data_IF_716160141973
#
_entry.id   IF_716160141973
#
_cell.length_a   1.000
_cell.length_b   1.000
_cell.length_c   1.000
_cell.angle_alpha   90.00
_cell.angle_beta   90.00
_cell.angle_gamma   90.00
#
_symmetry.space_group_name_H-M   'P 1'
#
loop_
_entity.id
_entity.type
_entity.pdbx_description
1 polymer ?
#
# COMPACT_ATOMS: atom_id res chain seq x y z
N UNK A 1 21.32 -5.75 30.74
CA UNK A 1 20.96 -6.00 29.43
C UNK A 1 21.91 -5.13 28.53
N UNK A 2 22.44 -6.23 27.59
CA UNK A 2 23.46 -5.49 26.56
C UNK A 2 22.45 -4.14 25.61
N UNK A 3 22.89 -3.44 25.17
CA UNK A 3 22.04 -1.92 24.61
C UNK A 3 22.35 -2.80 22.49
N UNK A 4 21.12 -2.39 22.46
CA UNK A 4 21.24 -3.12 21.26
C UNK A 4 21.80 -1.41 20.42
N UNK A 5 22.84 -2.20 19.20
CA UNK A 5 23.18 -0.97 18.59
C UNK A 5 22.06 -0.05 18.01
N UNK A 6 22.65 1.39 17.42
CA UNK A 6 21.03 2.04 16.59
C UNK A 6 21.78 1.27 15.04
N UNK A 7 22.49 0.66 14.58
CA UNK A 7 22.89 0.06 13.29
C UNK A 7 21.33 -1.46 13.17
N UNK A 8 21.41 -1.97 14.35
CA UNK A 8 20.66 -3.46 14.50
C UNK A 8 19.21 -2.62 14.65
N UNK A 9 18.87 -1.86 15.24
CA UNK A 9 17.80 -1.38 15.44
C UNK A 9 17.17 -0.58 14.24
N UNK A 10 17.65 -0.23 13.38
CA UNK A 10 17.48 0.02 12.22
C UNK A 10 17.45 -0.90 11.09
N UNK A 11 18.03 -1.69 11.41
CA UNK A 11 17.91 -2.77 10.57
C UNK A 11 16.64 -4.01 10.56
N UNK A 12 16.28 -3.64 12.32
CA UNK A 12 15.15 -4.73 12.25
C UNK A 12 14.02 -3.87 12.39
N UNK A 13 14.09 -2.67 12.69
CA UNK A 13 13.13 -1.91 11.36
C UNK A 13 12.73 -1.68 10.23
N UNK A 14 13.89 -1.58 9.69
CA UNK A 14 13.49 -2.20 8.21
C UNK A 14 13.23 -3.54 7.07
N UNK A 15 13.44 -4.48 8.29
CA UNK A 15 12.73 -5.32 8.37
C UNK A 15 11.37 -6.12 8.36
N UNK A 16 10.95 -4.97 9.12
CA UNK A 16 9.04 -4.70 8.91
C UNK A 16 8.28 -4.51 7.15
N UNK A 17 9.19 -3.55 6.67
CA UNK A 17 8.91 -3.24 5.38
C UNK A 17 8.82 -4.44 4.36
N UNK A 18 9.82 -5.17 4.67
CA UNK A 18 10.38 -6.46 3.54
C UNK A 18 9.02 -7.46 4.09
N UNK A 19 8.96 -7.43 5.41
CA UNK A 19 8.11 -9.01 5.92
C UNK A 19 6.92 -8.37 5.33
N UNK A 20 6.13 -7.17 5.44
CA UNK A 20 4.81 -6.90 5.30
C UNK A 20 4.70 -7.37 3.39
N UNK A 21 5.03 -6.27 2.79
CA UNK A 21 4.82 -6.44 1.64
C UNK A 21 4.62 -7.45 0.70
N UNK A 22 4.50 -9.00 1.40
CA UNK A 22 4.15 -9.99 0.41
C UNK A 22 2.58 -9.76 0.38
N UNK A 23 1.90 -9.20 1.45
CA UNK A 23 0.68 -9.50 1.66
C UNK A 23 -0.17 -7.98 0.66
N UNK A 24 0.42 -7.09 0.67
CA UNK A 24 -0.20 -6.19 -0.48
C UNK A 24 0.54 -6.90 -2.37
N UNK A 25 1.24 -7.59 -2.19
CA UNK A 25 1.89 -7.94 -3.29
C UNK A 25 1.28 -9.43 -3.86
N UNK A 26 1.57 -10.35 -2.96
CA UNK A 26 0.61 -11.83 -3.34
C UNK A 26 -0.64 -11.69 -2.98
N UNK A 27 -1.03 -11.30 -2.01
CA UNK A 27 -2.47 -11.56 -1.45
C UNK A 27 -3.47 -10.29 -2.17
N UNK A 28 -3.42 -9.33 -1.91
CA UNK A 28 -4.18 -8.19 -2.61
C UNK A 28 -3.56 -8.10 -4.19
N UNK A 29 -2.80 -8.34 -4.90
CA UNK A 29 -2.45 -8.17 -6.14
C UNK A 29 -2.03 -9.06 -7.22
N UNK A 30 -1.60 -10.14 -7.08
CA UNK A 30 -1.15 -10.36 -7.96
C UNK A 30 -1.74 -12.50 -7.80
N UNK A 31 -1.98 -12.92 -6.68
CA UNK A 31 -2.25 -14.19 -6.91
C UNK A 31 -3.40 -14.67 -6.13
N UNK A 32 -3.96 -13.97 -4.85
CA UNK A 32 -4.70 -14.38 -4.31
C UNK A 32 -6.64 -13.65 -4.79
N UNK A 33 -6.22 -12.10 -4.71
CA UNK A 33 -7.22 -11.31 -5.23
C UNK A 33 -7.64 -12.26 -6.62
N UNK A 34 -7.20 -12.48 -7.45
CA UNK A 34 -7.44 -12.73 -9.16
C UNK A 34 -8.20 -14.30 -9.02
N UNK A 35 -7.60 -14.89 -8.12
CA UNK A 35 -7.72 -16.45 -7.84
C UNK A 35 -9.27 -16.19 -6.67
N UNK A 36 -9.05 -15.32 -5.57
CA UNK A 36 -10.53 -15.17 -5.39
C UNK A 36 -11.71 -15.05 -6.25
N UNK A 37 -11.64 -13.69 -7.08
CA UNK A 37 -12.75 -13.65 -8.42
C UNK A 37 -12.49 -14.89 -8.94
N UNK A 38 -11.88 -15.55 -9.70
CA UNK A 38 -12.10 -16.50 -10.30
C UNK A 38 -12.90 -17.28 -9.42
N UNK A 39 -12.53 -17.78 -8.42
CA UNK A 39 -13.16 -18.90 -7.65
C UNK A 39 -15.01 -18.61 -7.32
N UNK A 40 -15.30 -16.93 -6.92
CA UNK A 40 -16.56 -16.29 -6.55
C UNK A 40 -17.35 -16.24 -8.59
N UNK A 41 -16.77 -16.17 -9.15
CA UNK A 41 -16.91 -16.21 -10.37
C UNK A 41 -18.00 -17.78 -10.63
N UNK A 42 -16.77 -18.29 -10.73
CA UNK A 42 -17.24 -19.99 -10.71
C UNK A 42 -18.37 -20.56 -9.90
N UNK A 43 -18.44 -19.79 -8.17
CA UNK A 43 -19.65 -19.94 -7.63
C UNK A 43 -21.19 -19.69 -8.05
N UNK A 44 -20.87 -18.07 -8.69
CA UNK A 44 -22.25 -17.63 -8.71
C UNK A 44 -22.39 -18.75 -10.41
N UNK A 45 -21.81 -18.88 -11.48
CA UNK A 45 -21.93 -19.53 -12.37
C UNK A 45 -22.30 -20.89 -12.47
N UNK A 46 -21.58 -21.62 -11.50
CA UNK A 46 -22.75 -22.71 -11.07
C UNK A 46 -24.25 -22.41 -10.58
N UNK A 47 -24.41 -21.56 -9.60
CA UNK A 47 -25.93 -21.17 -9.38
C UNK A 47 -26.54 -20.58 -10.86
N UNK A 48 -26.20 -20.73 -12.04
CA UNK A 48 -26.97 -20.12 -12.88
C UNK A 48 -26.78 -18.47 -13.10
N UNK A 49 -26.29 -18.01 -12.64
CA UNK A 49 -26.33 -16.61 -12.84
C UNK A 49 -25.14 -16.60 -14.14
N UNK A 50 -25.30 -15.47 -14.93
CA UNK A 50 -25.04 -15.44 -16.06
C UNK A 50 -23.58 -14.44 -16.24
N UNK A 51 -22.65 -14.51 -16.98
CA UNK A 51 -21.01 -14.21 -16.70
C UNK A 51 -20.56 -13.32 -16.30
N UNK A 52 -21.45 -12.21 -16.81
CA UNK A 52 -20.89 -10.70 -16.80
C UNK A 52 -21.78 -10.40 -15.75
N UNK A 53 -22.28 -10.84 -14.82
CA UNK A 53 -23.62 -10.32 -13.62
C UNK A 53 -22.59 -11.04 -12.74
N UNK A 54 -22.25 -12.42 -13.07
CA UNK A 54 -21.12 -13.07 -11.70
C UNK A 54 -19.75 -12.03 -11.49
N UNK A 55 -18.96 -12.20 -13.05
CA UNK A 55 -18.37 -11.26 -12.56
C UNK A 55 -18.06 -9.78 -11.92
N UNK A 56 -19.28 -9.53 -11.83
CA UNK A 56 -19.90 -7.91 -11.14
C UNK A 56 -20.23 -8.19 -9.95
N UNK A 57 -20.42 -9.30 -9.72
CA UNK A 57 -20.80 -9.87 -8.11
C UNK A 57 -19.56 -10.18 -7.39
N UNK A 58 -18.26 -10.83 -8.57
CA UNK A 58 -16.96 -10.82 -7.38
C UNK A 58 -16.23 -9.92 -7.52
N UNK A 59 -16.66 -8.87 -8.51
CA UNK A 59 -15.66 -7.45 -8.06
C UNK A 59 -16.62 -6.88 -6.74
N UNK A 60 -17.70 -6.97 -6.99
CA UNK A 60 -18.76 -6.13 -5.60
C UNK A 60 -18.41 -7.37 -4.30
N UNK A 61 -18.24 -8.08 -4.05
CA UNK A 61 -17.34 -9.02 -2.67
C UNK A 61 -16.23 -8.43 -2.69
N UNK A 62 -15.35 -8.57 -3.23
CA UNK A 62 -13.71 -8.05 -2.84
C UNK A 62 -13.94 -6.17 -2.44
N UNK A 63 -14.81 -5.50 -3.26
CA UNK A 63 -15.14 -4.22 -2.99
C UNK A 63 -15.72 -4.15 -1.44
N UNK A 64 -16.19 -4.88 -0.92
CA UNK A 64 -17.05 -5.06 0.44
C UNK A 64 -15.70 -5.07 0.82
N UNK A 65 -15.07 -6.14 0.81
CA UNK A 65 -13.97 -6.82 1.95
C UNK A 65 -13.11 -5.52 2.40
N UNK A 66 -12.63 -4.60 1.12
CA UNK A 66 -12.02 -3.78 0.96
C UNK A 66 -12.46 -2.77 1.74
N UNK A 67 -13.81 -2.00 1.77
CA UNK A 67 -14.60 -1.23 2.32
C UNK A 67 -14.94 -1.44 3.52
N UNK A 68 -14.76 -2.64 3.81
CA UNK A 68 -15.37 -2.97 5.39
C UNK A 68 -13.96 -2.46 6.25
N UNK A 69 -12.70 -3.63 5.98
CA UNK A 69 -11.13 -3.41 6.33
C UNK A 69 -11.12 -1.74 6.33
N UNK A 70 -11.41 -0.92 5.18
CA UNK A 70 -11.25 0.54 5.01
C UNK A 70 -11.37 1.36 6.04
N UNK A 71 -12.59 1.08 6.42
CA UNK A 71 -13.80 2.00 7.54
C UNK A 71 -13.36 1.26 9.00
N UNK A 72 -13.04 -0.08 9.08
CA UNK A 72 -12.64 -0.52 10.49
C UNK A 72 -11.47 0.24 10.74
N UNK A 73 -10.31 -0.09 9.61
CA UNK A 73 -9.14 0.87 9.62
C UNK A 73 -9.37 2.38 10.09
N UNK A 74 -9.86 2.99 9.26
CA UNK A 74 -10.53 4.75 9.80
C UNK A 74 -10.71 5.33 11.10
N UNK A 75 -11.76 4.34 11.37
CA UNK A 75 -12.64 4.49 12.64
C UNK A 75 -11.69 3.98 13.94
N UNK A 76 -11.00 3.12 13.39
CA UNK A 76 -10.19 2.28 14.79
C UNK A 76 -8.49 2.84 15.36
N UNK A 77 -7.99 3.57 14.17
CA UNK A 77 -6.31 4.06 13.69
C UNK A 77 -6.48 4.76 14.65
N UNK A 78 -7.06 5.74 14.70
CA UNK A 78 -6.67 7.62 15.75
C UNK A 78 -7.29 7.07 17.20
N UNK A 79 -8.18 5.55 17.68
CA UNK A 79 -8.48 5.57 18.72
C UNK A 79 -7.12 4.92 19.45
N UNK A 80 -7.03 3.57 18.59
CA UNK A 80 -5.87 2.89 18.96
C UNK A 80 -4.29 3.56 18.85
N UNK A 81 -4.35 4.45 18.50
CA UNK A 81 -3.03 5.02 18.26
C UNK A 81 -2.82 6.07 19.47
N UNK A 82 -4.41 7.12 19.84
CA UNK A 82 -4.02 7.50 21.12
C UNK A 82 -3.92 6.86 22.14
N UNK A 83 -4.51 5.30 22.47
CA UNK A 83 -4.37 4.47 23.25
C UNK A 83 -2.78 4.07 23.98
N UNK A 84 -1.90 3.57 22.69
CA UNK A 84 -0.57 3.55 22.37
C UNK A 84 -0.16 4.36 22.93
N UNK A 85 0.32 5.84 22.59
CA UNK A 85 0.42 6.81 23.01
C UNK A 85 0.18 6.83 24.66
N UNK A 86 -0.66 7.21 24.83
CA UNK A 86 -0.94 7.06 26.77
C UNK A 86 -0.21 5.91 27.44
N UNK A 87 -0.16 5.14 27.17
CA UNK A 87 0.72 3.73 27.63
C UNK A 87 2.41 3.79 27.28
N UNK A 88 2.58 4.39 26.60
CA UNK A 88 4.03 4.60 25.97
C UNK A 88 4.84 3.05 25.24
N UNK A 89 3.45 2.15 25.06
CA UNK A 89 4.36 0.73 24.35
C UNK A 89 3.34 0.61 22.83
N UNK A 90 3.91 0.52 22.17
CA UNK A 90 3.78 0.35 20.79
C UNK A 90 3.97 -1.45 20.42
N UNK A 91 5.13 -1.88 20.70
CA UNK A 91 5.26 -3.24 21.08
C UNK A 91 4.20 -4.47 20.86
N UNK A 92 3.46 -4.23 22.16
CA UNK A 92 2.46 -5.35 22.27
C UNK A 92 1.54 -5.01 21.37
N UNK A 93 1.28 -3.86 20.51
CA UNK A 93 0.41 -3.80 19.85
C UNK A 93 0.78 -4.48 18.25
N UNK A 94 2.10 -4.10 17.59
CA UNK A 94 2.70 -4.24 17.02
C UNK A 94 2.53 -6.23 17.01
N UNK A 95 2.71 -7.22 17.96
CA UNK A 95 2.57 -8.56 18.31
C UNK A 95 0.92 -8.85 18.09
N UNK A 96 -0.07 -7.77 18.52
CA UNK A 96 -1.45 -8.20 18.24
C UNK A 96 -1.65 -8.26 17.25
N UNK A 97 -1.22 -6.79 16.17
CA UNK A 97 -1.87 -7.04 14.50
C UNK A 97 -1.29 -7.89 13.87
N UNK A 98 0.24 -8.48 14.57
CA UNK A 98 1.27 -9.11 13.92
C UNK A 98 0.78 -10.77 13.11
N UNK A 99 -0.26 -11.41 14.51
CA UNK A 99 -0.90 -12.24 15.04
C UNK A 99 -1.99 -12.15 14.27
N UNK A 100 -2.86 -10.95 13.84
CA UNK A 100 -4.28 -10.84 13.09
C UNK A 100 -3.73 -10.67 11.74
N UNK A 101 -2.28 -10.49 10.99
CA UNK A 101 -1.73 -10.24 9.90
C UNK A 101 -1.57 -12.38 9.70
N UNK A 102 -0.97 -12.66 10.59
CA UNK A 102 -0.39 -14.30 10.37
C UNK A 102 -1.92 -14.67 10.25
N UNK A 103 -2.56 -15.16 10.92
CA UNK A 103 -4.21 -15.93 10.90
C UNK A 103 -4.96 -15.40 9.68
N UNK A 104 -5.41 -14.03 9.51
CA UNK A 104 -5.78 -13.78 8.27
C UNK A 104 -4.95 -13.95 7.14
N UNK A 105 -3.62 -14.13 6.94
CA UNK A 105 -3.08 -14.93 5.76
C UNK A 105 -3.24 -16.13 5.69
N UNK A 106 -2.36 -16.98 6.87
CA UNK A 106 -2.73 -18.41 7.17
C UNK A 106 -4.26 -18.63 6.97
N UNK A 107 -6.00 -18.37 7.44
CA UNK A 107 -6.83 -18.46 6.74
C UNK A 107 -7.16 -18.65 5.70
N UNK A 108 -6.65 -17.88 4.78
CA UNK A 108 -6.76 -17.82 2.99
C UNK A 108 -6.73 -19.12 2.78
N UNK A 109 -5.38 -20.13 3.11
CA UNK A 109 -5.56 -21.67 2.69
C UNK A 109 -6.99 -22.23 2.53
N UNK A 110 -8.18 -21.85 3.77
CA UNK A 110 -9.43 -22.56 3.75
C UNK A 110 -10.34 -21.80 1.86
N UNK A 111 -9.80 -21.25 1.06
CA UNK A 111 -10.58 -21.12 -0.38
C UNK A 111 -10.27 -22.04 -1.23
N UNK A 112 -10.67 -23.23 -0.65
CA UNK A 112 -11.15 -24.59 -1.24
C UNK A 112 -11.96 -23.93 -3.01
N UNK A 113 -11.68 -24.63 -4.15
CA UNK A 113 -12.27 -24.57 -5.46
C UNK A 113 -14.14 -25.03 -5.17
N UNK A 114 -13.93 -26.10 -4.35
CA UNK A 114 -15.13 -26.69 -4.49
C UNK A 114 -16.60 -26.88 -3.88
N UNK A 115 -15.98 -25.95 -2.15
CA UNK A 115 -17.29 -25.56 -1.95
C UNK A 115 -16.71 -24.38 -1.30
N UNK A 116 -16.79 -23.03 -2.15
CA UNK A 116 -15.42 -21.91 -1.73
C UNK A 116 -16.08 -21.31 -0.64
N UNK A 117 -16.01 -20.99 0.40
CA UNK A 117 -16.46 -20.81 1.69
C UNK A 117 -16.04 -19.09 1.46
N UNK A 118 -17.14 -18.14 0.59
CA UNK A 118 -16.57 -17.02 0.51
C UNK A 118 -16.42 -15.85 1.47
N UNK A 119 -17.54 -16.18 2.69
CA UNK A 119 -17.46 -15.04 3.16
C UNK A 119 -16.39 -15.11 4.86
N UNK A 120 -16.07 -16.31 4.67
CA UNK A 120 -15.02 -16.76 6.11
C UNK A 120 -13.56 -16.33 5.23
N UNK A 121 -13.46 -17.12 4.02
CA UNK A 121 -12.14 -16.22 3.45
C UNK A 121 -12.15 -14.70 3.05
N UNK A 122 -13.40 -14.11 3.48
CA UNK A 122 -13.24 -12.81 3.13
C UNK A 122 -13.01 -12.06 4.60
N UNK A 123 -13.78 -12.88 5.68
CA UNK A 123 -13.02 -12.33 6.96
C UNK A 123 -11.97 -12.34 7.25
N UNK A 124 -11.09 -13.47 7.05
CA UNK A 124 -9.75 -14.09 7.33
C UNK A 124 -8.82 -12.30 6.48
N UNK A 125 -9.11 -12.18 5.10
CA UNK A 125 -8.91 -11.60 4.26
C UNK A 125 -8.60 -9.72 5.17
N UNK A 126 -10.01 -9.56 5.77
CA UNK A 126 -10.38 -8.39 6.30
C UNK A 126 -9.46 -8.28 7.78
N UNK A 127 -9.33 -9.59 8.99
CA UNK A 127 -8.80 -9.43 9.40
C UNK A 127 -7.38 -9.62 9.38
N UNK A 128 -6.33 -9.97 8.06
CA UNK A 128 -5.25 -9.91 7.78
C UNK A 128 -4.92 -8.26 7.22
N UNK A 129 -6.00 -7.86 6.51
CA UNK A 129 -5.65 -6.34 6.17
C UNK A 129 -5.90 -5.37 7.40
N UNK A 130 -6.29 -5.47 8.40
CA UNK A 130 -6.52 -5.03 9.46
C UNK A 130 -5.16 -5.19 10.42
N UNK A 131 -4.43 -6.44 10.33
CA UNK A 131 -3.38 -6.53 10.73
C UNK A 131 -2.10 -5.87 10.20
N UNK A 132 -2.09 -5.84 8.87
CA UNK A 132 -0.68 -5.20 7.92
C UNK A 132 -0.94 -3.73 8.44
N UNK A 133 -2.22 -3.09 8.17
CA UNK A 133 -2.06 -1.79 8.40
C UNK A 133 -2.47 -0.74 9.73
N UNK A 134 -2.06 -1.83 10.51
CA UNK A 134 -1.99 -1.51 11.99
C UNK A 134 -0.73 -1.59 12.46
N UNK A 135 -0.33 -2.46 12.32
CA UNK A 135 1.38 -3.07 12.06
C UNK A 135 1.96 -1.50 11.50
N UNK A 136 1.48 -1.06 10.79
CA UNK A 136 2.27 -0.43 9.84
C UNK A 136 2.53 0.90 10.85
N UNK A 137 1.07 1.57 10.99
CA UNK A 137 0.96 2.45 11.93
C UNK A 137 2.23 2.80 13.16
N UNK A 138 1.70 1.60 14.09
CA UNK A 138 2.58 1.65 14.87
C UNK A 138 4.06 1.67 14.97
N UNK A 139 4.72 0.47 13.20
CA UNK A 139 5.58 -0.02 13.25
C UNK A 139 6.30 1.69 12.42
N UNK A 140 5.59 2.55 11.61
CA UNK A 140 5.54 4.25 11.26
C UNK A 140 5.70 4.95 12.96
N UNK A 141 5.14 5.01 13.97
CA UNK A 141 5.16 5.67 14.70
C UNK A 141 6.84 5.30 15.56
N UNK A 142 7.14 4.56 15.36
CA UNK A 142 8.98 4.04 16.04
C UNK A 142 9.69 4.84 15.00
N UNK A 143 9.42 5.69 13.92
CA UNK A 143 10.87 5.67 12.74
C UNK A 143 11.42 7.14 13.54
N UNK A 144 10.88 8.00 14.45
CA UNK A 144 11.36 9.03 15.15
C UNK A 144 12.29 8.68 15.77
N UNK A 145 12.60 7.35 16.45
CA UNK A 145 13.39 7.12 17.49
C UNK A 145 14.56 6.08 17.07
N UNK A 146 15.07 6.04 15.44
CA UNK A 146 15.77 5.50 15.22
C UNK A 146 17.21 6.21 14.76
N UNK A 147 16.73 7.68 14.78
CA UNK A 147 18.27 8.61 14.43
C UNK A 147 17.50 9.83 14.20
N UNK A 148 18.23 11.14 13.90
CA UNK A 148 18.12 12.37 13.79
C UNK A 148 17.07 12.92 12.82
N UNK A 149 16.92 13.74 13.11
CA UNK A 149 15.65 14.19 12.13
C UNK A 149 16.06 14.42 10.59
N UNK A 150 17.38 14.85 10.17
CA UNK A 150 18.06 14.30 8.82
C UNK A 150 18.20 13.02 8.43
N UNK A 151 17.90 12.12 9.23
CA UNK A 151 18.97 10.53 8.92
C UNK A 151 17.36 9.87 8.29
N UNK A 152 16.36 10.28 8.91
CA UNK A 152 15.00 9.68 9.36
C UNK A 152 14.34 9.32 7.68
N UNK A 153 14.88 10.50 6.48
CA UNK A 153 14.87 10.60 5.09
C UNK A 153 14.93 9.46 4.70
N UNK A 154 16.62 8.66 5.09
CA UNK A 154 17.21 7.54 4.55
C UNK A 154 17.20 6.54 5.10
N UNK A 155 16.40 6.22 6.74
CA UNK A 155 16.01 5.26 7.03
C UNK A 155 14.70 5.11 6.36
N UNK A 156 13.76 6.05 6.10
CA UNK A 156 12.11 5.61 5.40
C UNK A 156 12.81 5.04 4.56
N UNK A 157 13.45 5.71 3.46
CA UNK A 157 13.82 5.35 1.98
C UNK A 157 14.32 3.44 2.01
N UNK A 158 15.24 3.90 2.77
CA UNK A 158 16.16 2.23 2.93
C UNK A 158 14.71 0.92 3.44
N UNK A 159 13.95 1.33 4.16
CA UNK A 159 12.52 0.55 4.47
C UNK A 159 12.15 0.57 3.51
N UNK A 160 11.43 1.52 2.59
CA UNK A 160 10.38 0.97 1.85
C UNK A 160 10.86 0.33 0.57
N UNK A 161 12.00 0.77 0.30
CA UNK A 161 13.12 -0.35 -0.92
C UNK A 161 13.49 -1.73 -0.46
N UNK A 162 13.40 -1.74 0.64
CA UNK A 162 13.68 -3.35 0.89
C UNK A 162 11.91 -3.71 0.73
N UNK A 163 11.06 -2.98 1.04
CA UNK A 163 9.67 -4.09 0.77
C UNK A 163 9.38 -3.51 -0.40
N UNK A 164 9.80 -3.14 -1.49
CA UNK A 164 10.13 -3.69 -2.93
C UNK A 164 10.91 -4.96 -3.44
N UNK A 165 11.84 -4.56 -2.47
CA UNK A 165 12.63 -6.17 -3.12
C UNK A 165 11.70 -7.22 -2.60
N UNK A 166 11.55 -7.41 -1.17
CA UNK A 166 10.61 -8.29 -0.39
C UNK A 166 9.31 -8.99 -1.01
N UNK A 167 8.70 -8.01 -1.47
CA UNK A 167 7.41 -7.96 -2.81
C UNK A 167 7.63 -8.96 -3.54
N UNK A 168 8.87 -8.40 -4.62
CA UNK A 168 9.29 -9.17 -5.67
C UNK A 168 9.84 -10.54 -5.46
N UNK A 169 11.03 -10.41 -4.66
CA UNK A 169 11.37 -11.80 -4.16
C UNK A 169 10.60 -12.83 -3.90
N UNK A 170 9.41 -12.37 -2.76
CA UNK A 170 8.31 -13.09 -2.52
C UNK A 170 7.11 -14.12 -3.88
N UNK A 171 6.91 -12.94 -4.82
CA UNK A 171 6.15 -13.28 -5.99
C UNK A 171 6.99 -13.97 -7.17
N UNK A 172 8.44 -13.86 -7.02
CA UNK A 172 9.39 -14.76 -8.18
C UNK A 172 9.02 -16.37 -7.08
N UNK A 173 9.29 -16.44 -6.18
CA UNK A 173 9.12 -17.69 -5.35
C UNK A 173 7.62 -17.96 -5.09
N UNK A 174 6.92 -17.44 -5.16
CA UNK A 174 5.72 -17.94 -5.14
C UNK A 174 5.18 -18.67 -7.04
N UNK A 175 5.54 -17.61 -7.79
CA UNK A 175 5.45 -17.97 -9.14
C UNK A 175 6.16 -19.45 -9.56
N UNK A 176 7.59 -19.37 -9.06
CA UNK A 176 8.43 -20.50 -9.32
C UNK A 176 7.83 -22.18 -9.03
N UNK A 177 7.43 -21.72 -7.88
CA UNK A 177 7.79 -23.09 -7.42
C UNK A 177 6.17 -23.36 -6.69
N UNK A 178 4.78 -22.36 -6.05
CA UNK A 178 4.05 -22.80 -5.76
C UNK A 178 2.44 -22.36 -6.17
N UNK A 179 2.57 -21.28 -7.01
CA UNK A 179 1.55 -20.97 -7.60
C UNK A 179 1.48 -21.75 -9.04
N UNK A 180 0.30 -22.42 -9.53
CA UNK A 180 0.35 -23.41 -10.62
C UNK A 180 -0.96 -22.49 -11.75
N UNK A 181 -0.28 -22.57 -12.84
CA UNK A 181 -1.60 -22.38 -14.21
C UNK A 181 -2.51 -23.45 -14.55
N UNK A 182 -3.59 -22.94 -15.45
CA UNK A 182 -4.57 -23.73 -15.85
C UNK A 182 -3.84 -25.63 -16.12
N UNK A 183 -3.16 -25.77 -16.34
CA UNK A 183 -2.25 -26.80 -16.47
C UNK A 183 -1.68 -27.74 -15.05
N UNK A 184 -2.15 -27.34 -14.32
CA UNK A 184 -1.42 -27.74 -13.34
C UNK A 184 0.11 -27.48 -13.19
N UNK A 185 0.60 -26.65 -13.23
CA UNK A 185 2.40 -26.71 -13.45
C UNK A 185 2.59 -25.30 -12.91
N UNK A 186 3.82 -25.36 -12.44
CA UNK A 186 4.09 -23.65 -12.08
C UNK A 186 4.94 -23.01 -12.78
N UNK A 187 5.10 -22.03 -12.93
CA UNK A 187 6.62 -21.75 -14.31
C UNK A 187 7.74 -22.50 -14.19
N UNK A 188 7.90 -22.98 -13.55
CA UNK A 188 9.26 -24.13 -13.48
C UNK A 188 8.82 -25.40 -14.34
N UNK A 189 7.59 -25.95 -14.99
CA UNK A 189 7.00 -26.62 -15.41
C UNK A 189 7.04 -28.00 -14.85
N UNK A 190 6.58 -27.72 -13.54
CA UNK A 190 6.54 -28.62 -13.10
C UNK A 190 5.20 -28.48 -12.07
N UNK A 191 4.56 -29.67 -11.26
CA UNK A 191 3.47 -29.46 -9.99
C UNK A 191 4.18 -28.36 -8.73
N UNK A 192 3.02 -28.15 -8.27
CA UNK A 192 3.45 -27.27 -7.04
C UNK A 192 4.18 -27.96 -5.89
N UNK A 193 5.14 -27.24 -5.60
CA UNK A 193 5.87 -28.35 -4.14
C UNK A 193 5.38 -28.86 -3.03
N UNK A 194 6.38 -29.30 -2.27
CA UNK A 194 5.43 -29.92 -1.06
C UNK A 194 4.73 -30.88 -1.81
N UNK A 195 4.59 -31.57 -2.76
CA UNK A 195 3.14 -32.63 -2.66
C UNK A 195 1.76 -31.81 -2.97
N UNK A 196 1.73 -30.70 -3.05
CA UNK A 196 0.09 -29.49 -3.16
C UNK A 196 -0.42 -30.49 -4.21
N UNK A 197 -2.19 -30.23 -3.97
CA UNK A 197 -2.60 -30.60 -5.28
C UNK A 197 -2.66 -29.78 -6.47
N UNK A 198 -2.62 -29.76 -7.84
CA UNK A 198 -2.74 -28.75 -8.39
C UNK A 198 -4.28 -28.66 -8.68
N UNK A 199 -5.03 -29.90 -9.20
CA UNK A 199 -6.33 -29.87 -9.08
C UNK A 199 -7.24 -29.01 -8.12
N UNK A 200 -7.17 -29.38 -7.03
CA UNK A 200 -7.54 -28.18 -5.84
C UNK A 200 -6.80 -27.11 -5.41
N UNK A 201 -5.94 -26.28 -6.50
CA UNK A 201 -5.20 -25.17 -6.77
C UNK A 201 -4.56 -24.90 -5.41
N UNK A 202 -3.97 -26.29 -4.61
CA UNK A 202 -3.09 -26.02 -3.55
C UNK A 202 -2.31 -25.27 -3.65
N UNK A 203 -1.70 -24.97 -4.66
CA UNK A 203 -0.30 -23.91 -4.73
C UNK A 203 -0.67 -22.36 -4.55
N UNK A 204 -1.71 -22.41 -5.29
CA UNK A 204 -2.17 -21.01 -5.25
C UNK A 204 -2.67 -20.64 -4.35
N UNK A 205 -3.56 -21.86 -3.46
CA UNK A 205 -3.69 -21.19 -1.76
C UNK A 205 -2.77 -21.13 -0.78
N UNK A 206 -1.46 -21.75 -1.15
CA UNK A 206 -0.67 -21.85 -0.17
C UNK A 206 0.28 -20.88 -0.14
N UNK A 207 -0.31 -19.04 -1.37
CA UNK A 207 0.09 -17.85 -0.86
C UNK A 207 -0.23 -17.78 0.49
N UNK A 208 -1.19 -17.97 0.91
CA UNK A 208 -1.60 -17.83 2.40
C UNK A 208 -0.82 -17.75 3.45
N UNK A 209 -0.29 -18.97 3.13
CA UNK A 209 0.46 -19.72 4.85
C UNK A 209 1.67 -19.05 4.30
N UNK A 210 2.11 -19.08 2.83
CA UNK A 210 3.41 -18.74 2.67
C UNK A 210 3.68 -17.65 3.25
N UNK A 211 2.91 -16.07 2.99
CA UNK A 211 2.76 -14.90 3.16
C UNK A 211 3.12 -14.51 5.32
N UNK A 212 2.05 -15.39 5.52
CA UNK A 212 1.99 -15.93 6.90
C UNK A 212 3.66 -16.42 7.52
N UNK A 213 4.32 -17.13 7.36
CA UNK A 213 5.59 -17.53 7.49
C UNK A 213 6.66 -16.91 7.08
N UNK A 214 6.26 -16.01 5.85
CA UNK A 214 7.14 -15.14 5.53
C UNK A 214 7.19 -13.82 6.32
N UNK A 215 6.49 -13.36 6.66
CA UNK A 215 5.99 -13.05 7.91
C UNK A 215 6.61 -12.62 9.15
N UNK A 216 5.86 -13.91 9.61
CA UNK A 216 6.30 -14.46 11.06
C UNK A 216 7.92 -14.86 11.22
N UNK A 217 8.37 -14.96 9.72
CA UNK A 217 10.24 -15.39 9.99
C UNK A 217 10.87 -14.07 9.97
N UNK A 218 10.48 -13.34 9.04
CA UNK A 218 10.85 -12.05 8.70
C UNK A 218 10.72 -10.61 10.09
N UNK A 219 9.90 -11.08 10.78
CA UNK A 219 9.84 -10.36 11.55
C UNK A 219 10.70 -10.55 13.25
N UNK A 220 11.40 -11.85 13.12
CA UNK A 220 12.16 -12.10 14.19
C UNK A 220 13.35 -11.21 14.36
N UNK A 221 13.88 -10.81 13.51
CA UNK A 221 14.97 -9.54 13.56
C UNK A 221 14.45 -8.43 14.27
N UNK A 222 12.93 -7.98 13.91
CA UNK A 222 12.69 -6.97 14.24
C UNK A 222 12.05 -6.84 15.90
N UNK A 223 12.00 -8.02 16.46
CA UNK A 223 11.17 -8.23 17.94
C UNK A 223 12.52 -8.67 18.70
N UNK A 224 13.29 -9.36 17.67
CA UNK A 224 14.93 -9.54 18.94
C UNK A 224 15.56 -8.18 18.73
N UNK A 225 15.71 -6.87 18.02
CA UNK A 225 16.27 -5.53 18.24
C UNK A 225 15.46 -4.41 18.29
N UNK A 226 14.41 -4.59 18.01
CA UNK A 226 13.78 -3.56 19.04
C UNK A 226 13.23 -3.48 19.99
N UNK A 227 13.32 -2.31 21.00
CA UNK A 227 13.18 -2.41 22.28
C UNK A 227 12.86 -1.19 22.29
N UNK A 228 11.65 -0.91 23.71
CA UNK A 228 10.93 0.04 24.16
C UNK A 228 11.32 0.54 25.27
N UNK A 229 11.76 1.81 25.54
CA UNK A 229 11.99 1.93 27.06
C UNK A 229 10.70 1.88 27.73
N UNK A 230 10.88 0.91 28.98
CA UNK A 230 10.54 0.34 29.99
C UNK A 230 9.59 1.89 30.53
N UNK A 231 8.48 2.84 30.32
CA UNK A 231 8.68 4.11 30.81
C UNK A 231 7.27 3.38 31.53
N UNK A 232 6.84 4.93 32.43
CA UNK A 232 5.92 5.05 33.35
C UNK A 232 4.52 5.30 32.78
N UNK A 233 4.14 4.81 31.56
CA UNK A 233 3.22 5.00 30.81
C UNK A 233 1.60 4.85 31.73
N UNK A 234 0.52 5.47 31.65
CA UNK A 234 -0.89 4.72 32.11
C UNK A 234 -0.90 3.36 32.04
N UNK A 235 -1.59 2.79 32.91
CA UNK A 235 -2.21 1.73 33.00
C UNK A 235 -3.27 1.56 31.41
N UNK A 236 -3.56 0.65 30.96
CA UNK A 236 -4.39 0.25 30.00
C UNK A 236 -5.46 0.98 29.82
N UNK A 237 -6.73 0.49 31.24
CA UNK A 237 -7.53 0.72 31.47
C UNK A 237 -7.97 2.59 31.52
N UNK A 238 -6.91 3.21 32.33
CA UNK A 238 -7.05 4.94 31.84
C UNK A 238 -6.81 5.47 31.18
N UNK A 239 -5.67 4.30 29.84
CA UNK A 239 -5.50 5.02 28.64
C UNK A 239 -5.88 4.96 27.39
N UNK A 240 -7.30 4.32 27.79
CA UNK A 240 -8.69 4.22 26.92
C UNK A 240 -9.39 5.84 26.92
N UNK A 241 -9.61 5.96 28.24
CA UNK A 241 -10.56 7.38 28.54
C UNK A 241 -9.90 8.14 28.29
N UNK A 242 -8.39 8.01 28.73
CA UNK A 242 -7.53 9.67 28.12
C UNK A 242 -7.19 9.40 26.75
N UNK A 243 -7.06 8.77 26.01
CA UNK A 243 -7.00 8.94 24.49
C UNK A 243 -8.24 8.71 23.72
N UNK A 244 -9.16 8.50 24.11
CA UNK A 244 -10.16 9.08 23.36
C UNK A 244 -10.48 10.91 24.22
N UNK A 245 -10.26 11.00 24.78
CA UNK A 245 -10.13 12.17 25.45
C UNK A 245 -9.32 13.44 24.35
N UNK A 246 -7.85 12.70 24.37
CA UNK A 246 -6.54 13.03 23.65
C UNK A 246 -6.77 13.62 22.38
N UNK A 247 -7.86 12.03 21.88
CA UNK A 247 -8.41 12.25 20.48
C UNK A 247 -9.18 13.31 19.92
N UNK A 248 -9.97 13.42 20.92
CA UNK A 248 -10.81 14.77 20.80
C UNK A 248 -10.64 15.96 20.80
N UNK A 249 -9.46 16.66 21.69
CA UNK A 249 -8.56 17.48 22.08
C UNK A 249 -7.89 17.67 20.48
N UNK A 250 -7.39 16.78 19.67
CA UNK A 250 -6.19 16.54 18.60
C UNK A 250 -7.62 17.15 17.60
N UNK A 251 -8.77 16.62 17.37
CA UNK A 251 -9.45 16.63 16.16
C UNK A 251 -10.32 18.09 16.51
N UNK A 252 -10.43 18.78 17.48
CA UNK A 252 -10.59 20.02 18.30
C UNK A 252 -9.53 21.18 17.64
N UNK A 253 -8.34 20.71 18.13
CA UNK A 253 -7.16 21.65 17.84
C UNK A 253 -6.83 21.84 16.36
N UNK A 254 -6.98 20.71 15.51
CA UNK A 254 -6.45 20.44 14.22
C UNK A 254 -6.66 21.59 13.21
N UNK A 255 -7.87 22.48 13.17
CA UNK A 255 -7.79 23.60 12.56
C UNK A 255 -7.17 24.66 12.89
N UNK A 256 -6.56 24.82 14.21
CA UNK A 256 -5.76 25.86 14.62
C UNK A 256 -4.23 25.02 14.40
N UNK A 257 -3.68 23.65 14.09
CA UNK A 257 -2.54 23.55 13.37
C UNK A 257 -2.52 23.64 12.43
N UNK A 258 -2.69 24.91 11.44
CA UNK A 258 -2.59 24.82 9.85
C UNK A 258 -1.47 23.77 9.05
N UNK A 259 -0.47 23.67 9.56
CA UNK A 259 0.49 23.08 8.52
C UNK A 259 0.21 21.59 8.68
N UNK A 260 -0.27 21.16 9.95
CA UNK A 260 -0.87 19.76 10.27
C UNK A 260 -1.63 19.56 9.41
N UNK A 261 -3.10 20.34 9.79
CA UNK A 261 -4.09 20.17 8.25
C UNK A 261 -3.54 20.05 7.05
N UNK A 262 -2.68 20.75 6.80
CA UNK A 262 -2.67 20.94 5.22
C UNK A 262 -1.73 20.30 4.68
N UNK A 263 -0.77 19.43 5.51
CA UNK A 263 -0.51 18.05 5.33
C UNK A 263 -1.33 16.85 4.74
N UNK A 264 -2.00 16.84 5.97
CA UNK A 264 -2.44 15.50 6.00
C UNK A 264 -3.88 15.88 4.61
N UNK A 265 -4.81 16.47 4.58
CA UNK A 265 -5.36 17.31 3.49
C UNK A 265 -4.63 17.31 2.15
N UNK A 266 -3.27 17.58 2.17
CA UNK A 266 -2.65 17.36 0.74
C UNK A 266 -2.11 15.85 0.80
N UNK A 267 -2.10 15.13 2.29
CA UNK A 267 -2.05 13.75 1.31
C UNK A 267 -2.44 13.10 1.20
N UNK A 268 -4.15 13.34 1.79
CA UNK A 268 -5.28 12.81 1.28
C UNK A 268 -5.27 12.65 -0.19
N UNK A 269 -5.09 13.67 -0.79
CA UNK A 269 -5.44 13.83 -2.16
C UNK A 269 -4.79 13.33 -3.45
N UNK A 270 -3.14 13.39 -2.53
CA UNK A 270 -2.32 12.45 -3.89
C UNK A 270 -2.16 11.21 -3.29
N UNK A 271 -2.29 10.81 -2.63
CA UNK A 271 -2.29 9.70 -1.91
C UNK A 271 -3.34 8.65 -2.80
N UNK A 272 -4.34 9.55 -2.79
CA UNK A 272 -5.86 8.90 -3.66
C UNK A 272 -5.90 8.95 -4.92
N UNK A 273 -5.15 10.20 -5.43
CA UNK A 273 -5.22 10.28 -6.62
C UNK A 273 -3.96 8.93 -7.37
N UNK A 274 -2.20 8.66 -6.22
CA UNK A 274 -1.32 7.89 -6.83
C UNK A 274 -2.22 6.46 -6.50
N UNK A 275 -3.06 6.04 -5.28
CA UNK A 275 -3.74 4.92 -5.98
C UNK A 275 -5.02 4.65 -7.06
N UNK A 276 -5.56 5.41 -7.40
CA UNK A 276 -6.16 5.84 -8.68
C UNK A 276 -5.32 5.12 -9.75
N UNK A 277 -3.87 6.32 -9.64
CA UNK A 277 -2.78 5.47 -11.24
C UNK A 277 -2.57 4.02 -11.24
N UNK A 278 -2.31 3.22 -9.78
CA UNK A 278 -1.81 2.18 -9.77
C UNK A 278 -3.25 0.94 -9.95
N UNK A 279 -4.70 1.47 -9.63
CA UNK A 279 -5.41 0.74 -9.99
C UNK A 279 -6.40 0.62 -11.07
N UNK A 280 -6.06 1.58 -11.81
CA UNK A 280 -6.26 1.90 -12.99
C UNK A 280 -5.30 1.92 -14.94
N UNK A 281 -4.03 2.08 -13.89
CA UNK A 281 -2.74 1.98 -15.02
C UNK A 281 -2.85 0.50 -15.78
N UNK A 282 -3.58 -0.67 -15.10
CA UNK A 282 -3.25 -1.83 -15.97
C UNK A 282 -4.26 -1.69 -17.01
N UNK A 283 -5.75 -1.68 -16.33
CA UNK A 283 -7.01 -1.51 -17.35
C UNK A 283 -7.15 -0.20 -18.34
N UNK A 284 -6.11 0.53 -18.30
CA UNK A 284 -5.65 1.29 -19.44
C UNK A 284 -4.96 0.73 -20.47
N UNK A 285 -4.08 0.29 -20.12
CA UNK A 285 -3.07 -0.44 -20.95
C UNK A 285 -3.66 -1.73 -21.63
N UNK A 286 -4.78 -2.21 -21.01
CA UNK A 286 -5.02 -3.35 -21.79
C UNK A 286 -6.30 -2.76 -22.55
N UNK A 287 -7.14 -1.81 -22.07
CA UNK A 287 -8.21 -0.97 -23.05
C UNK A 287 -7.62 0.02 -24.12
N UNK A 288 -6.41 0.80 -24.23
CA UNK A 288 -6.21 1.72 -25.01
C UNK A 288 -4.93 0.76 -25.83
N UNK A 289 -4.40 0.29 -25.53
CA UNK A 289 -2.67 -0.21 -25.93
C UNK A 289 -3.10 -1.54 -26.30
N UNK A 290 -4.51 -2.19 -26.15
CA UNK A 290 -4.58 -3.39 -26.56
C UNK A 290 -3.60 -4.46 -25.70
N UNK A 291 -2.83 -3.71 -24.85
CA UNK A 291 -1.33 -4.89 -24.15
C UNK A 291 -2.00 -6.45 -23.49
N UNK A 292 -1.02 -7.27 -24.61
CA UNK A 292 -1.61 -8.18 -23.77
C UNK A 292 -1.74 -8.61 -22.45
N UNK A 293 -1.86 -9.34 -21.13
CA UNK A 293 -1.69 -9.81 -19.59
C UNK A 293 -0.39 -9.53 -19.56
N UNK A 294 0.14 -10.66 -20.40
CA UNK A 294 1.83 -10.33 -20.26
C UNK A 294 2.75 -9.19 -20.27
N UNK A 295 2.30 -8.48 -21.40
CA UNK A 295 2.69 -6.97 -21.28
C UNK A 295 2.63 -5.80 -19.74
N UNK A 296 1.47 -6.21 -19.75
CA UNK A 296 1.11 -5.94 -18.53
C UNK A 296 1.70 -6.11 -16.80
N UNK A 297 1.88 -7.60 -16.82
CA UNK A 297 2.30 -7.99 -16.17
C UNK A 297 3.94 -8.00 -15.76
N UNK A 298 4.84 -7.47 -17.01
CA UNK A 298 6.26 -6.77 -17.11
C UNK A 298 5.75 -5.76 -16.94
N UNK A 299 5.61 -4.62 -17.39
CA UNK A 299 4.91 -3.50 -16.44
C UNK A 299 5.26 -3.32 -15.29
N UNK A 300 4.22 -3.96 -14.44
CA UNK A 300 4.11 -4.34 -13.15
C UNK A 300 5.68 -4.90 -12.23
N UNK A 301 6.65 -5.34 -12.74
CA UNK A 301 7.79 -5.94 -12.85
C UNK A 301 8.63 -4.65 -12.63
N UNK A 302 8.81 -4.07 -14.00
CA UNK A 302 9.16 -2.91 -14.17
C UNK A 302 9.05 -1.67 -13.31
N UNK A 303 8.02 -1.06 -13.02
CA UNK A 303 7.55 -0.56 -11.82
C UNK A 303 7.85 -0.27 -10.35
N UNK A 304 7.77 -1.98 -10.04
CA UNK A 304 8.85 -2.50 -8.74
C UNK A 304 9.76 -2.71 -8.33
N UNK A 305 10.58 -3.07 -9.41
CA UNK A 305 12.35 -3.12 -9.17
C UNK A 305 12.54 -1.34 -9.52
N UNK A 306 12.09 -0.41 -10.28
CA UNK A 306 12.40 1.02 -10.31
C UNK A 306 12.20 1.35 -9.08
N UNK A 307 10.70 0.91 -8.44
CA UNK A 307 10.44 1.51 -7.62
C UNK A 307 11.42 1.14 -5.94
N UNK A 308 11.89 0.03 -6.12
CA UNK A 308 13.16 -0.57 -5.16
C UNK A 308 14.35 0.51 -5.20
N UNK A 309 14.76 0.61 -6.61
CA UNK A 309 16.01 1.35 -6.66
C UNK A 309 15.63 3.00 -6.49
N UNK A 310 14.79 3.76 -6.89
CA UNK A 310 14.75 4.76 -7.00
C UNK A 310 13.82 5.14 -5.82
N UNK A 311 13.16 4.85 -4.80
CA UNK A 311 12.84 4.84 -3.48
C UNK A 311 13.97 5.36 -2.58
N UNK A 312 15.09 4.00 -2.81
CA UNK A 312 16.64 3.84 -2.32
C UNK A 312 17.06 5.33 -2.31
N UNK A 313 16.78 5.76 -3.81
CA UNK A 313 17.71 7.29 -3.89
C UNK A 313 17.20 8.11 -3.40
N UNK A 314 15.91 8.39 -3.18
CA UNK A 314 15.01 9.09 -2.88
C UNK A 314 14.73 9.43 -1.10
N UNK A 315 15.12 8.10 -0.77
CA UNK A 315 15.63 8.54 0.85
C UNK A 315 17.16 9.22 1.36
N UNK A 316 17.85 9.32 0.46
CA UNK A 316 19.30 10.34 0.05
C UNK A 316 18.46 11.67 0.08
N UNK A 317 17.61 11.81 -0.62
CA UNK A 317 17.16 13.04 -1.12
C UNK A 317 16.40 13.68 0.13
N UNK A 318 15.97 12.92 0.63
CA UNK A 318 14.55 13.12 1.94
C UNK A 318 15.55 14.04 2.94
N UNK A 319 16.89 12.95 3.16
CA UNK A 319 17.90 13.27 3.99
C UNK A 319 18.77 14.25 3.49
N UNK A 320 18.87 14.52 2.80
CA UNK A 320 19.37 16.34 2.08
C UNK A 320 18.32 17.38 1.95
N UNK A 321 17.33 17.12 1.70
CA UNK A 321 16.66 18.52 1.20
C UNK A 321 15.41 18.33 1.96
N UNK A 322 15.22 17.65 2.85
CA UNK A 322 13.99 17.47 4.06
C UNK A 322 13.19 16.92 2.24
N UNK A 323 12.33 16.29 3.45
CA UNK A 323 10.59 15.47 2.25
C UNK A 323 9.67 16.44 1.72
N UNK A 324 9.53 17.69 2.02
CA UNK A 324 8.78 18.64 1.77
C UNK A 324 9.12 18.79 0.10
N UNK A 325 9.96 19.34 -0.56
CA UNK A 325 10.66 19.12 -1.91
C UNK A 325 11.44 17.80 -2.40
N UNK A 326 11.44 16.79 -1.84
CA UNK A 326 10.88 14.94 -2.48
C UNK A 326 9.78 15.61 -2.85
N UNK A 327 8.70 15.35 -1.73
CA UNK A 327 7.01 15.40 -1.95
C UNK A 327 6.58 15.86 -3.56
N UNK A 328 6.62 17.16 -3.67
CA UNK A 328 6.36 18.51 -4.14
C UNK A 328 7.71 17.96 -5.61
N UNK A 329 8.35 17.66 -6.00
CA UNK A 329 8.78 17.15 -7.29
C UNK A 329 8.41 15.82 -7.34
N UNK A 330 7.71 15.28 -6.35
CA UNK A 330 7.06 13.31 -7.12
C UNK A 330 6.09 13.68 -7.48
N UNK A 331 5.12 14.99 -7.24
CA UNK A 331 3.79 15.05 -7.38
C UNK A 331 3.73 15.67 -8.67
N UNK A 332 4.72 16.73 -9.06
CA UNK A 332 4.92 17.58 -10.32
C UNK A 332 5.63 16.39 -11.24
N UNK A 333 6.35 15.39 -10.92
CA UNK A 333 6.38 14.28 -11.72
C UNK A 333 5.88 13.27 -12.21
N UNK A 334 4.27 13.11 -11.18
CA UNK A 334 3.45 12.16 -11.64
C UNK A 334 2.47 12.91 -12.26
N UNK A 335 2.20 14.57 -11.99
CA UNK A 335 1.84 15.10 -13.13
C UNK A 335 1.81 15.05 -14.51
N UNK A 336 3.04 15.25 -14.87
CA UNK A 336 3.63 14.99 -15.79
C UNK A 336 3.59 13.55 -16.71
N UNK A 337 3.69 12.33 -15.81
CA UNK A 337 3.40 11.26 -16.50
C UNK A 337 1.90 10.96 -16.69
N UNK A 338 1.00 11.76 -15.65
CA UNK A 338 -0.70 11.39 -16.35
C UNK A 338 -0.84 11.96 -17.44
N UNK A 339 -0.36 13.29 -17.37
CA UNK A 339 -0.49 14.17 -18.75
C UNK A 339 0.31 13.16 -20.45
N UNK A 340 1.74 13.01 -19.60
CA UNK A 340 2.17 11.96 -21.02
C UNK A 340 1.13 10.71 -21.39
N UNK A 341 0.65 10.20 -20.22
CA UNK A 341 -0.07 8.91 -20.44
C UNK A 341 -1.49 8.82 -21.06
N UNK A 342 -1.97 10.11 -21.04
CA UNK A 342 -2.75 10.50 -21.99
C UNK A 342 -2.82 10.95 -23.31
N UNK A 343 -1.53 11.34 -23.89
CA UNK A 343 -1.32 11.86 -24.55
C UNK A 343 -0.82 10.69 -26.00
N UNK A 344 -0.85 9.38 -25.14
CA UNK A 344 -0.36 8.06 -25.56
C UNK A 344 -1.49 7.62 -26.89
N UNK A 345 -1.73 7.33 -27.64
CA UNK A 345 -2.66 6.33 -28.90
C UNK A 345 -1.46 5.55 -28.99
N UNK A 346 -2.27 4.80 -29.94
CA UNK A 346 -1.74 3.83 -30.63
C UNK A 346 -1.17 4.34 -31.95
N UNK A 347 -1.58 5.57 -32.36
CA UNK A 347 -1.33 6.39 -33.38
C UNK A 347 -0.07 7.55 -33.04
N UNK A 348 -0.27 7.55 -31.89
CA UNK A 348 0.49 8.93 -31.35
C UNK A 348 1.34 8.85 -30.22
N UNK A 349 2.32 9.77 -30.26
CA UNK A 349 2.98 9.56 -28.61
C UNK A 349 2.99 11.27 -28.55
N UNK A 350 2.82 11.73 -27.49
CA UNK A 350 3.12 13.29 -26.95
C UNK A 350 2.28 13.51 -28.21
N UNK A 351 1.02 13.62 -28.58
CA UNK A 351 0.02 14.08 -29.63
C UNK A 351 1.20 14.27 -31.63
N UNK A 352 2.15 13.63 -31.06
CA UNK A 352 2.80 13.43 -32.64
C UNK A 352 2.94 12.02 -33.10
N UNK A 353 2.55 11.99 -34.19
CA UNK A 353 1.70 10.94 -35.10
C UNK A 353 3.04 10.00 -35.30
N UNK A 354 2.55 8.77 -35.27
CA UNK A 354 3.79 7.58 -35.34
C UNK A 354 3.15 6.55 -36.78
N UNK A 355 3.79 6.24 -37.25
CA UNK A 355 3.65 5.07 -37.90
C UNK A 355 2.70 3.84 -37.47
N UNK A 356 1.95 3.54 -38.24
CA UNK A 356 1.25 2.01 -38.38
C UNK A 356 2.33 1.48 -37.61
N UNK A 357 1.24 0.12 -37.00
CA UNK A 357 2.03 -1.06 -35.77
C UNK A 357 3.81 -0.08 -35.10
N UNK A 358 3.84 0.73 -35.17
CA UNK A 358 5.39 1.44 -34.33
C UNK A 358 4.98 0.94 -32.81
N UNK A 359 6.20 0.18 -32.48
CA UNK A 359 6.14 -0.14 -31.11
C UNK A 359 6.56 1.11 -30.22
N UNK A 360 6.52 2.17 -30.45
CA UNK A 360 6.79 3.28 -29.64
C UNK A 360 6.43 4.08 -28.64
N UNK A 361 4.36 3.65 -28.82
CA UNK A 361 3.44 3.51 -27.84
C UNK A 361 3.57 2.78 -26.64
N UNK A 362 4.04 1.99 -26.62
CA UNK A 362 4.07 0.75 -25.78
C UNK A 362 5.17 1.24 -25.07
N UNK A 363 6.38 1.78 -25.72
CA UNK A 363 7.94 1.64 -25.15
C UNK A 363 7.32 3.06 -24.61
N UNK A 364 7.03 4.61 -25.08
CA UNK A 364 6.79 5.35 -24.13
C UNK A 364 5.57 5.01 -22.82
N UNK A 365 4.82 4.19 -22.76
CA UNK A 365 3.72 3.39 -21.87
C UNK A 365 4.62 2.91 -20.80
N UNK A 366 5.56 2.14 -20.78
CA UNK A 366 6.57 1.14 -20.30
C UNK A 366 7.86 2.59 -19.76
N UNK A 367 7.70 3.25 -20.61
CA UNK A 367 8.83 4.37 -19.65
C UNK A 367 8.31 5.43 -18.17
N UNK A 368 6.57 5.48 -19.01
CA UNK A 368 5.94 5.95 -18.26
C UNK A 368 5.62 5.32 -16.66
N UNK A 369 5.51 3.83 -16.82
CA UNK A 369 5.04 2.74 -15.81
C UNK A 369 6.97 2.95 -14.87
N UNK A 370 7.81 3.03 -15.47
CA UNK A 370 8.99 2.66 -14.82
C UNK A 370 9.32 3.84 -14.01
N UNK A 371 9.13 5.37 -14.76
CA UNK A 371 8.93 6.51 -14.00
C UNK A 371 7.78 6.45 -12.99
N UNK A 372 7.05 6.37 -12.89
CA UNK A 372 5.87 6.05 -11.48
C UNK A 372 5.97 5.54 -10.86
N UNK A 373 6.46 4.05 -11.56
CA UNK A 373 7.35 3.09 -10.08
C UNK A 373 8.35 3.74 -9.53
N UNK A 374 9.40 4.61 -10.10
CA UNK A 374 10.13 5.33 -9.20
C UNK A 374 9.81 6.59 -8.25
N UNK A 375 8.45 7.12 -9.12
CA UNK A 375 8.18 8.08 -7.63
C UNK A 375 7.21 7.69 -6.52
N UNK A 376 6.84 6.62 -7.55
CA UNK A 376 5.33 5.76 -5.72
C UNK A 376 5.99 5.33 -5.15
N UNK A 377 6.89 5.25 -5.07
CA UNK A 377 7.86 4.91 -3.59
C UNK A 377 8.62 6.00 -3.12
N UNK A 378 8.48 6.86 -3.58
CA UNK A 378 9.14 7.88 -3.21
C UNK A 378 8.60 8.67 -2.49
N UNK A 379 7.67 9.33 -2.78
CA UNK A 379 6.49 10.07 -2.40
C UNK A 379 5.91 9.54 -1.05
N UNK A 380 5.94 7.87 -1.18
CA UNK A 380 5.33 7.00 0.33
C UNK A 380 6.29 7.07 1.27
N UNK A 381 7.76 7.03 1.05
CA UNK A 381 8.75 7.13 1.86
C UNK A 381 8.82 8.74 2.54
N UNK A 382 8.93 9.40 1.99
CA UNK A 382 8.82 10.86 2.05
C UNK A 382 7.97 11.35 2.48
N UNK A 383 6.23 11.45 2.30
CA UNK A 383 5.26 11.35 3.50
C UNK A 383 5.50 10.57 4.62
N UNK A 384 5.76 9.39 4.88
CA UNK A 384 6.27 8.81 6.47
C UNK A 384 7.02 10.10 7.13
N UNK A 385 8.35 10.18 6.87
CA UNK A 385 9.12 11.18 6.69
C UNK A 385 8.66 12.54 7.09
N UNK A 386 7.32 13.15 6.56
CA UNK A 386 6.65 14.79 6.62
C UNK A 386 5.89 13.82 7.93
N UNK A 387 5.29 13.03 7.79
CA UNK A 387 4.21 12.81 8.85
C UNK A 387 4.99 12.83 10.30
N UNK A 388 6.46 12.52 10.40
CA UNK A 388 7.02 12.60 11.58
C UNK A 388 7.33 13.96 12.20
N UNK A 389 7.51 14.74 11.14
CA UNK A 389 7.84 16.02 10.97
C UNK A 389 6.86 17.06 11.53
N UNK A 390 5.93 16.90 11.16
CA UNK A 390 4.36 17.46 11.63
C UNK A 390 3.70 17.08 13.03
N UNK A 391 4.24 15.91 13.12
CA UNK A 391 3.79 15.16 14.71
C UNK A 391 3.92 15.54 15.92
N UNK A 392 3.18 15.78 16.54
CA UNK A 392 3.45 16.10 18.16
C UNK A 392 4.54 14.46 18.78
N UNK A 393 6.25 15.04 19.03
CA UNK A 393 6.49 14.15 19.37
C UNK A 393 6.08 12.91 20.54
N UNK A 394 4.94 13.53 21.18
CA UNK A 394 4.65 12.90 22.18
C UNK A 394 3.40 11.76 22.05
N UNK A 395 2.94 12.12 20.85
CA UNK A 395 1.33 11.70 19.81
C UNK A 395 1.76 11.17 18.72
N UNK A 396 2.92 10.51 18.67
CA UNK A 396 3.21 9.79 17.40
C UNK A 396 2.64 9.08 17.09
N UNK A 397 1.78 8.00 17.59
CA UNK A 397 0.85 7.15 17.14
C UNK A 397 -0.60 7.49 16.54
N UNK A 398 -1.11 8.59 17.60
CA UNK A 398 -2.00 8.87 17.05
C UNK A 398 -2.03 9.63 15.92
N UNK A 399 -0.78 10.41 15.62
CA UNK A 399 -0.62 11.22 14.71
C UNK A 399 -0.46 10.20 12.90
N UNK A 400 -0.13 8.97 13.49
CA UNK A 400 -0.05 8.43 12.18
C UNK A 400 -0.74 7.73 11.94
N UNK A 401 -1.97 7.07 13.02
CA UNK A 401 -3.63 6.87 12.88
C UNK A 401 -4.41 8.29 12.16
N UNK A 402 -4.11 9.06 12.21
CA UNK A 402 -4.73 10.29 11.54
C UNK A 402 -4.14 10.22 10.26
N UNK A 403 -3.31 10.17 9.93
CA UNK A 403 -2.95 10.06 8.55
C UNK A 403 -3.23 8.65 8.02
N UNK A 404 -2.88 7.68 8.87
CA UNK A 404 -3.95 6.50 7.95
C UNK A 404 -5.55 7.01 7.73
N UNK A 405 -6.11 7.20 8.72
CA UNK A 405 -7.15 7.87 8.36
C UNK A 405 -8.17 9.05 7.20
N UNK A 406 -6.96 9.62 7.11
CA UNK A 406 -7.18 11.10 6.18
C UNK A 406 -6.75 9.95 4.36
N UNK A 407 -5.29 8.98 4.61
CA UNK A 407 -5.75 8.58 2.78
C UNK A 407 -7.00 7.55 2.98
N UNK A 408 -7.78 6.99 3.84
CA UNK A 408 -8.86 6.31 3.42
C UNK A 408 -10.24 7.17 3.44
N UNK A 409 -9.93 8.61 3.89
CA UNK A 409 -11.43 9.06 3.69
C UNK A 409 -11.82 9.49 2.42
N UNK A 410 -10.49 9.54 1.07
CA UNK A 410 -10.88 9.75 0.25
C UNK A 410 -10.47 8.99 -0.94
N UNK A 411 -10.30 7.81 -0.31
CA UNK A 411 -10.26 6.74 -0.79
C UNK A 411 -11.10 5.94 -1.91
N UNK A 412 -11.86 6.91 -2.29
CA UNK A 412 -13.25 6.37 -3.39
C UNK A 412 -13.38 7.50 -4.49
N UNK A 413 -12.98 8.84 -3.54
CA UNK A 413 -12.60 9.72 -4.54
C UNK A 413 -12.19 9.41 -6.17
N UNK A 414 -10.60 9.13 -6.13
CA UNK A 414 -10.19 9.09 -7.91
C UNK A 414 -10.71 7.79 -8.60
N UNK A 415 -11.29 6.73 -7.74
CA UNK A 415 -12.05 5.80 -8.32
C UNK A 415 -13.01 6.68 -9.00
N UNK A 416 -14.23 7.52 -8.63
CA UNK A 416 -15.72 8.13 -8.63
C UNK A 416 -15.55 8.95 -9.41
N UNK A 417 -14.28 9.94 -9.42
CA UNK A 417 -14.00 10.82 -10.42
C UNK A 417 -13.48 10.37 -12.18
N UNK A 418 -12.69 9.50 -12.10
CA UNK A 418 -12.66 8.54 -13.23
C UNK A 418 -13.28 8.08 -14.06
N UNK A 419 -14.65 7.13 -13.16
CA UNK A 419 -16.01 6.48 -13.51
C UNK A 419 -16.64 8.09 -14.39
N UNK A 420 -17.09 9.02 -13.32
CA UNK A 420 -17.92 10.69 -14.01
C UNK A 420 -16.58 10.59 -15.32
N UNK A 421 -15.71 10.87 -15.00
CA UNK A 421 -15.17 11.07 -16.47
C UNK A 421 -15.05 10.30 -17.70
N UNK A 422 -14.86 9.10 -16.93
CA UNK A 422 -14.74 7.99 -18.48
C UNK A 422 -16.61 8.24 -19.18
N UNK A 423 -17.66 8.31 -18.08
CA UNK A 423 -18.81 7.75 -18.66
C UNK A 423 -19.38 9.57 -19.47
N UNK A 424 -18.66 10.17 -19.11
CA UNK A 424 -19.12 11.78 -19.88
C UNK A 424 -18.32 12.05 -20.87
N UNK A 425 -17.00 11.90 -21.17
CA UNK A 425 -16.20 11.84 -22.60
C UNK A 425 -16.76 10.57 -23.27
N UNK A 426 -16.97 9.15 -22.92
CA UNK A 426 -16.82 7.67 -23.75
C UNK A 426 -15.65 7.51 -24.17
N UNK A 427 -14.21 7.78 -22.86
CA UNK A 427 -12.90 7.60 -23.47
C UNK A 427 -12.79 7.20 -21.79
N UNK A 428 -11.82 5.97 -21.88
CA UNK A 428 -11.19 5.50 -20.92
C UNK A 428 -9.74 6.63 -20.94
N UNK A 429 -8.95 6.91 -22.01
CA UNK A 429 -7.86 7.66 -21.92
C UNK A 429 -8.70 8.79 -21.17
N UNK A 430 -9.39 9.73 -21.41
CA UNK A 430 -10.09 10.94 -20.56
C UNK A 430 -10.67 10.64 -19.18
N UNK A 431 -10.69 9.66 -19.37
CA UNK A 431 -11.44 9.21 -17.80
C UNK A 431 -10.17 8.93 -16.89
N UNK A 432 -8.72 9.52 -16.98
CA UNK A 432 -7.82 9.44 -15.91
C UNK A 432 -7.48 10.64 -15.76
N UNK A 433 -8.18 12.03 -16.54
CA UNK A 433 -7.62 13.43 -16.41
C UNK A 433 -8.00 13.81 -15.21
N UNK A 434 -8.87 13.55 -14.13
CA UNK A 434 -9.49 13.57 -12.94
C UNK A 434 -8.18 13.84 -11.80
N UNK A 435 -7.00 12.74 -11.87
CA UNK A 435 -6.02 12.47 -11.26
C UNK A 435 -4.63 13.45 -11.59
N UNK A 436 -4.83 14.34 -12.28
CA UNK A 436 -4.65 15.50 -12.36
C UNK A 436 -4.80 16.54 -11.45
N UNK A 437 -5.91 17.01 -11.72
CA UNK A 437 -6.82 17.62 -10.26
C UNK A 437 -6.30 17.18 -9.38
N UNK A 438 -6.65 16.13 -8.92
CA UNK A 438 -6.07 15.35 -7.41
C UNK A 438 -4.89 15.77 -6.88
N UNK A 439 -3.89 15.34 -7.76
CA UNK A 439 -2.47 15.70 -7.72
C UNK A 439 -2.66 17.31 -7.51
N UNK A 440 -3.01 18.10 -8.09
CA UNK A 440 -2.62 19.70 -8.32
C UNK A 440 -3.65 20.36 -6.83
N UNK A 441 -4.50 19.35 -6.26
CA UNK A 441 -5.36 20.49 -4.77
C UNK A 441 -4.08 19.53 -4.00
N UNK A 442 -3.65 18.59 -4.38
CA UNK A 442 -2.68 18.15 -3.10
C UNK A 442 -1.10 18.67 -3.42
N UNK A 443 -0.81 19.30 -4.21
CA UNK A 443 0.24 20.38 -4.53
C UNK A 443 0.09 21.39 -3.97
N UNK A 444 -1.04 22.47 -4.15
CA UNK A 444 -1.35 23.79 -4.42
C UNK A 444 -1.50 23.85 -2.43
N UNK A 445 -1.70 22.23 -1.73
CA UNK A 445 -2.43 22.61 -0.38
C UNK A 445 -0.73 22.17 0.58
N UNK A 446 0.31 21.66 -0.43
CA UNK A 446 1.68 21.45 0.37
C UNK A 446 2.04 23.02 0.81
N UNK A 447 1.47 24.21 0.34
CA UNK A 447 2.22 25.76 0.03
C UNK A 447 2.08 26.11 1.59
N UNK A 448 1.31 25.54 1.87
CA UNK A 448 0.60 25.67 3.68
C UNK A 448 1.20 24.80 4.53
N UNK A 449 2.00 23.95 4.29
CA UNK A 449 2.79 22.96 5.11
C UNK A 449 4.14 24.02 5.15
N UNK A 450 4.74 23.69 6.74
CA UNK A 450 5.77 24.28 7.06
C UNK A 450 6.71 23.59 6.93
N UNK A 451 7.94 22.59 6.28
CA UNK A 451 8.41 21.71 6.20
C UNK A 451 9.13 21.43 7.48
N UNK A 452 9.03 21.52 8.89
CA UNK A 452 9.74 21.31 10.09
C UNK A 452 8.57 21.00 11.00
N UNK A 453 7.66 21.37 10.67
CA UNK A 453 6.29 21.69 11.32
C UNK A 453 6.08 22.70 12.28
N UNK A 454 4.66 22.84 12.93
CA UNK A 454 4.83 24.17 13.98
C UNK A 454 5.37 23.57 15.08
N UNK A 455 6.04 24.91 15.90
CA UNK A 455 6.21 24.76 16.96
C UNK A 455 5.00 24.65 17.68
N UNK A 456 5.05 23.53 18.34
CA UNK A 456 3.90 23.03 19.50
C UNK A 456 4.36 23.87 20.82
N UNK A 457 3.55 25.14 20.55
CA UNK A 457 3.00 26.37 21.81
C UNK A 457 2.90 25.54 23.16
#
# INVERSE_FOLDING_TARGET
MKNVSASKRIKGWMMYDWASQPYHTLIVTFIFGPYFAEQVIAHFSAMGVDHDTARAQAQSVWGLGLTISGLSIAILAPVLGAIADGTERRLPWIWVFSACYIVGAAGLWFASPTDFPTYMVLAFFILGMIGVEFTTIFTNAILPSLGDKSEIGKVSGNGWAWGYVGGVLALILMLLFFAENSNGITLLGKGPLFGLDPEMREGTRFVGPFVAGWFALSMIPFFLWMREPRGSGMKPAMAIKSGLSSLLETLKSLPSRKSLLAYLMSSMFYRDSLNGVFAFGGVYALGVLEWSVINVGVFGILAALSGAIFTYIGGFQDKKFGPKPVIVFSIVLLIVICVSIISITPESVLLIPVAAQSSMPDVAFYVCGIALGAVGGVIQSASRTMMVRQADPERMTEAFGLYALSGKATSFLAPALIAVATALTNSQRMGITPLIGLFLVGLILLAWVKPDGEEVS
#
